data_IF_574090154211
#
_entry.id   IF_574090154211
#
_cell.length_a   1.000
_cell.length_b   1.000
_cell.length_c   1.000
_cell.angle_alpha   90.00
_cell.angle_beta   90.00
_cell.angle_gamma   90.00
#
_symmetry.space_group_name_H-M   'P 1'
#
loop_
_entity.id
_entity.type
_entity.pdbx_description
1 polymer ?
#
# COMPACT_ATOMS: atom_id res chain seq x y z
N UNK A 1 30.59 -21.43 -9.24
CA UNK A 1 29.62 -22.08 -9.49
C UNK A 1 27.91 -21.69 -9.18
N UNK A 2 27.46 -21.09 -10.09
CA UNK A 2 26.16 -20.35 -9.70
C UNK A 2 25.07 -21.33 -10.63
N UNK A 3 24.38 -22.60 -10.25
CA UNK A 3 23.39 -23.00 -10.68
C UNK A 3 22.30 -23.25 -9.94
N UNK A 4 21.71 -22.78 -8.57
CA UNK A 4 21.12 -22.53 -7.71
C UNK A 4 19.62 -21.22 -8.05
N UNK A 5 20.42 -20.47 -8.70
CA UNK A 5 19.65 -19.15 -8.18
C UNK A 5 18.38 -19.17 -10.01
N UNK A 6 18.78 -19.84 -10.91
CA UNK A 6 18.37 -19.78 -12.04
C UNK A 6 16.61 -20.43 -11.78
N UNK A 7 17.00 -21.27 -11.15
CA UNK A 7 15.95 -22.34 -10.35
C UNK A 7 15.05 -21.63 -9.62
N UNK A 8 15.18 -20.67 -8.38
CA UNK A 8 14.33 -19.93 -7.69
C UNK A 8 13.91 -19.02 -8.56
N UNK A 9 14.29 -18.22 -9.16
CA UNK A 9 13.34 -16.92 -10.02
C UNK A 9 12.37 -17.93 -10.99
N UNK A 10 12.32 -18.91 -11.47
CA UNK A 10 11.36 -19.66 -12.62
C UNK A 10 10.16 -20.17 -11.68
N UNK A 11 10.67 -20.37 -10.14
CA UNK A 11 9.47 -20.55 -9.61
C UNK A 11 8.70 -19.75 -8.98
N UNK A 12 9.57 -19.09 -8.90
CA UNK A 12 8.81 -17.43 -8.51
C UNK A 12 7.97 -16.88 -9.30
N UNK A 13 7.90 -16.97 -10.47
CA UNK A 13 7.11 -16.33 -11.46
C UNK A 13 5.56 -18.17 -11.62
N UNK A 14 5.93 -18.89 -11.36
CA UNK A 14 4.97 -19.84 -10.82
C UNK A 14 3.94 -19.80 -10.11
N UNK A 15 4.57 -19.34 -8.87
CA UNK A 15 4.31 -18.75 -7.32
C UNK A 15 3.17 -17.23 -7.67
N UNK A 16 3.54 -16.61 -8.06
CA UNK A 16 3.25 -15.15 -8.13
C UNK A 16 1.63 -15.45 -9.35
N UNK A 17 1.70 -16.33 -10.24
CA UNK A 17 0.55 -16.89 -10.77
C UNK A 17 -0.54 -17.68 -9.79
N UNK A 18 0.28 -18.14 -8.83
CA UNK A 18 -0.83 -18.92 -7.76
C UNK A 18 -1.31 -18.68 -7.09
N UNK A 19 -0.49 -17.06 -6.52
CA UNK A 19 -0.63 -16.12 -5.42
C UNK A 19 -1.44 -15.41 -5.83
N UNK A 20 -1.85 -14.56 -7.06
CA UNK A 20 -2.92 -13.80 -8.17
C UNK A 20 -4.19 -14.42 -8.49
N UNK A 21 -4.09 -16.20 -8.52
CA UNK A 21 -5.50 -16.66 -8.40
C UNK A 21 -6.45 -17.10 -7.28
N UNK A 22 -6.50 -16.03 -6.43
CA UNK A 22 -7.25 -16.82 -5.29
C UNK A 22 -7.84 -15.69 -4.62
N UNK A 23 -8.84 -15.59 -4.02
CA UNK A 23 -9.73 -14.28 -3.42
C UNK A 23 -10.39 -13.52 -4.18
N UNK A 24 -11.77 -13.68 -3.39
CA UNK A 24 -12.81 -12.62 -4.05
C UNK A 24 -13.84 -11.96 -2.87
N UNK A 25 -13.89 -11.45 -2.53
CA UNK A 25 -15.34 -10.67 -1.51
C UNK A 25 -15.63 -9.40 -1.37
N UNK A 26 -17.20 -9.30 -1.39
CA UNK A 26 -16.99 -8.10 -0.44
C UNK A 26 -17.61 -6.51 -1.24
N UNK A 27 -18.66 -6.41 -0.94
CA UNK A 27 -19.39 -4.55 -1.60
C UNK A 27 -19.44 -3.14 -0.55
N UNK A 28 -19.65 -2.66 -0.85
CA UNK A 28 -19.90 -2.01 -1.84
C UNK A 28 -20.09 -0.28 -1.92
N UNK A 29 -21.20 0.78 -2.50
CA UNK A 29 -21.26 1.92 -2.78
C UNK A 29 -20.76 3.07 -3.47
N UNK A 30 -21.06 3.81 -4.76
CA UNK A 30 -21.71 3.56 -5.58
C UNK A 30 -21.75 4.93 -6.25
N UNK A 31 -22.88 5.12 -7.90
CA UNK A 31 -22.67 4.03 -9.05
C UNK A 31 -22.65 4.31 -10.68
N UNK A 32 -22.72 3.98 -11.10
CA UNK A 32 -23.69 4.41 -12.43
C UNK A 32 -22.44 4.60 -14.00
N UNK A 33 -21.38 4.79 -13.71
CA UNK A 33 -20.42 4.02 -14.90
C UNK A 33 -20.55 2.65 -15.25
N UNK A 34 -21.16 2.45 -16.16
CA UNK A 34 -21.72 1.16 -16.75
C UNK A 34 -20.03 0.90 -17.90
N UNK A 35 -19.35 0.22 -17.46
CA UNK A 35 -18.30 0.04 -18.19
C UNK A 35 -19.31 -0.94 -19.43
N UNK A 36 -19.17 -0.78 -20.46
CA UNK A 36 -19.54 -1.83 -21.49
C UNK A 36 -18.67 -3.29 -21.09
N UNK A 37 -19.91 -4.30 -21.80
CA UNK A 37 -18.77 -5.31 -21.43
C UNK A 37 -17.75 -5.87 -22.48
N UNK A 38 -16.33 -6.33 -22.10
CA UNK A 38 -15.28 -6.35 -22.80
C UNK A 38 -15.86 -7.05 -24.26
N UNK A 39 -14.95 -6.85 -25.38
CA UNK A 39 -15.51 -7.39 -26.80
C UNK A 39 -14.91 -8.80 -26.66
N UNK A 40 -14.72 -9.54 -27.03
CA UNK A 40 -14.14 -11.02 -27.15
C UNK A 40 -13.11 -11.16 -27.19
N UNK A 41 -12.39 -10.30 -27.88
CA UNK A 41 -11.00 -10.38 -27.86
C UNK A 41 -10.04 -8.90 -27.28
N UNK A 42 -10.65 -8.41 -26.12
CA UNK A 42 -9.82 -7.49 -25.87
C UNK A 42 -8.77 -7.82 -24.97
N UNK A 43 -7.44 -7.89 -24.59
CA UNK A 43 -6.45 -8.37 -23.43
C UNK A 43 -6.73 -7.31 -22.14
N UNK A 44 -6.11 -7.89 -21.13
CA UNK A 44 -6.27 -7.06 -19.78
C UNK A 44 -5.72 -6.10 -19.93
N UNK A 45 -4.93 -5.24 -20.79
CA UNK A 45 -4.13 -3.98 -21.22
C UNK A 45 -5.17 -3.41 -22.06
N UNK A 46 -5.74 -3.68 -23.17
CA UNK A 46 -7.02 -2.73 -23.66
C UNK A 46 -8.00 -2.38 -22.84
N UNK A 47 -8.43 -3.39 -22.26
CA UNK A 47 -9.39 -3.63 -21.55
C UNK A 47 -9.41 -2.49 -19.83
N UNK A 48 -8.01 -2.50 -20.00
CA UNK A 48 -7.48 -1.53 -18.54
C UNK A 48 -7.60 -0.61 -19.05
N UNK A 49 -6.63 0.39 -20.43
CA UNK A 49 -6.64 1.53 -21.27
C UNK A 49 -8.41 2.04 -21.42
N UNK A 50 -9.37 1.22 -21.72
CA UNK A 50 -10.60 1.35 -22.21
C UNK A 50 -11.66 1.84 -20.78
N UNK A 51 -11.09 1.39 -19.50
CA UNK A 51 -11.69 1.81 -18.24
C UNK A 51 -11.01 2.98 -17.26
N UNK A 52 -9.80 3.11 -17.41
CA UNK A 52 -9.12 3.87 -16.75
C UNK A 52 -8.74 5.20 -17.53
N UNK A 53 -9.31 5.24 -18.77
CA UNK A 53 -7.87 6.42 -19.73
C UNK A 53 -6.94 6.03 -20.02
N UNK A 54 -5.93 5.57 -19.14
CA UNK A 54 -4.73 5.89 -18.88
C UNK A 54 -3.87 4.60 -19.91
N UNK A 55 -3.28 5.42 -20.81
CA UNK A 55 -2.05 4.37 -22.15
C UNK A 55 -1.36 3.06 -20.67
N UNK A 56 -1.54 2.07 -21.25
CA UNK A 56 -0.87 0.99 -20.19
C UNK A 56 0.80 1.16 -20.25
N UNK A 57 1.03 1.65 -20.97
CA UNK A 57 3.00 1.87 -21.17
C UNK A 57 2.90 3.03 -19.86
N UNK A 58 2.18 3.60 -19.86
CA UNK A 58 2.46 4.74 -18.83
C UNK A 58 2.17 4.25 -17.34
N UNK A 59 1.76 3.03 -17.02
CA UNK A 59 1.54 2.62 -15.89
C UNK A 59 3.15 1.94 -15.07
N UNK A 60 3.94 0.96 -16.17
CA UNK A 60 5.06 0.84 -15.83
C UNK A 60 5.77 1.96 -15.16
N UNK A 61 5.97 3.72 -15.86
CA UNK A 61 7.07 4.37 -15.40
C UNK A 61 6.31 5.09 -13.65
N UNK A 62 5.17 5.16 -13.64
CA UNK A 62 4.29 5.39 -12.46
C UNK A 62 4.53 4.11 -11.44
N UNK A 63 4.27 3.63 -11.31
CA UNK A 63 4.77 2.10 -10.73
C UNK A 63 6.36 1.54 -10.28
N UNK A 64 6.99 2.42 -11.37
CA UNK A 64 8.65 2.30 -11.05
C UNK A 64 9.48 2.87 -10.58
N UNK A 65 8.64 4.49 -10.62
CA UNK A 65 9.23 5.55 -10.14
C UNK A 65 9.73 5.86 -8.92
N UNK A 66 11.11 6.36 -9.09
CA UNK A 66 12.42 6.39 -7.70
C UNK A 66 12.82 4.91 -7.91
N UNK A 67 12.85 4.24 -8.21
CA UNK A 67 13.53 2.75 -8.21
C UNK A 67 14.83 3.24 -9.17
N UNK A 68 16.26 2.31 -8.05
CA UNK A 68 17.45 2.32 -9.07
C UNK A 68 17.28 1.73 -10.42
N UNK A 69 18.09 3.10 -11.21
CA UNK A 69 17.37 2.55 -12.70
C UNK A 69 18.26 1.17 -13.20
N UNK A 70 19.46 0.40 -12.25
CA UNK A 70 19.60 -0.91 -12.71
C UNK A 70 18.86 -2.11 -12.15
N UNK A 71 17.85 -1.41 -11.74
CA UNK A 71 16.48 -2.13 -11.13
C UNK A 71 15.58 -3.04 -12.28
N UNK A 72 15.44 -3.91 -12.87
CA UNK A 72 14.61 -4.48 -13.33
C UNK A 72 13.69 -4.90 -12.87
N UNK A 73 12.39 -3.97 -14.16
CA UNK A 73 11.35 -4.55 -13.52
C UNK A 73 10.41 -5.27 -14.46
N UNK A 74 9.13 -5.89 -14.03
CA UNK A 74 8.61 -6.66 -14.38
C UNK A 74 6.97 -6.04 -14.02
N UNK A 75 5.80 -6.53 -14.88
CA UNK A 75 4.49 -6.00 -14.85
C UNK A 75 3.76 -7.15 -14.97
N UNK A 76 2.34 -7.56 -14.19
CA UNK A 76 2.00 -8.62 -15.11
C UNK A 76 0.55 -7.81 -14.36
N UNK A 77 -0.90 -7.88 -15.34
CA UNK A 77 -1.58 -7.51 -15.10
C UNK A 77 -2.75 -8.93 -15.30
N UNK A 78 -3.64 -9.08 -14.24
CA UNK A 78 -5.13 -9.86 -14.48
C UNK A 78 -5.79 -8.56 -14.55
N UNK A 79 -7.35 -9.29 -15.71
CA UNK A 79 -8.65 -8.37 -15.44
C UNK A 79 -9.50 -9.89 -14.46
N UNK A 80 -10.04 -9.30 -13.72
CA UNK A 80 -11.29 -10.19 -13.67
C UNK A 80 -12.37 -9.97 -13.60
N UNK A 81 -13.25 -10.40 -14.33
CA UNK A 81 -14.58 -9.63 -14.45
C UNK A 81 -15.70 -10.34 -13.20
N UNK A 82 -16.17 -9.71 -12.79
CA UNK A 82 -16.87 -10.27 -11.65
C UNK A 82 -18.02 -11.31 -12.42
N UNK A 83 -18.45 -12.00 -11.37
CA UNK A 83 -19.63 -12.48 -11.77
C UNK A 83 -21.30 -11.80 -12.00
N UNK A 84 -21.16 -10.49 -11.50
CA UNK A 84 -21.87 -9.63 -11.16
C UNK A 84 -20.90 -8.72 -12.76
N UNK A 85 -21.31 -8.36 -14.16
CA UNK A 85 -21.11 -7.48 -15.01
C UNK A 85 -20.69 -6.18 -14.42
N UNK A 86 -21.00 -5.78 -13.14
CA UNK A 86 -20.59 -4.44 -13.03
C UNK A 86 -19.35 -4.08 -12.25
N UNK A 87 -18.45 -5.49 -11.94
CA UNK A 87 -17.33 -4.95 -11.34
C UNK A 87 -16.18 -5.46 -12.31
N UNK A 88 -15.60 -4.50 -12.69
CA UNK A 88 -14.38 -4.80 -13.16
C UNK A 88 -12.92 -4.48 -12.40
N UNK A 89 -12.59 -5.44 -12.14
CA UNK A 89 -11.60 -5.75 -10.83
C UNK A 89 -10.25 -5.50 -11.97
N UNK A 90 -8.64 -5.15 -11.20
CA UNK A 90 -8.09 -5.22 -11.74
C UNK A 90 -7.11 -5.27 -10.77
N UNK A 91 -6.18 -6.79 -11.42
CA UNK A 91 -5.04 -6.64 -10.28
C UNK A 91 -3.96 -6.58 -11.16
N UNK A 92 -2.75 -5.79 -10.30
CA UNK A 92 -1.54 -5.11 -10.96
C UNK A 92 -0.24 -6.19 -10.25
N UNK A 93 -0.07 -6.81 -10.66
CA UNK A 93 2.02 -7.44 -9.83
C UNK A 93 2.85 -6.94 -10.78
N UNK A 94 3.59 -6.27 -9.80
CA UNK A 94 4.92 -5.63 -10.09
C UNK A 94 5.73 -6.85 -9.38
N UNK A 95 6.77 -6.44 -10.05
CA UNK A 95 8.34 -7.49 -9.45
C UNK A 95 9.23 -6.53 -10.10
N UNK A 96 10.34 -6.04 -9.00
CA UNK A 96 11.43 -5.21 -9.06
C UNK A 96 12.32 -6.37 -8.42
N UNK A 97 13.36 -6.33 -9.61
CA UNK A 97 14.89 -7.15 -9.23
C UNK A 97 16.30 -6.45 -9.09
N UNK A 98 16.83 -6.29 -8.25
CA UNK A 98 18.09 -5.52 -7.85
C UNK A 98 19.33 -6.63 -7.42
N UNK A 99 20.35 -6.57 -8.08
CA UNK A 99 21.10 -7.82 -7.38
C UNK A 99 20.15 -8.91 -7.17
N UNK A 100 20.53 -10.27 -6.18
CA UNK A 100 20.21 -10.83 -5.12
C UNK A 100 18.64 -10.23 -4.86
N UNK A 101 18.21 -9.02 -4.81
CA UNK A 101 17.28 -8.43 -4.22
C UNK A 101 15.96 -8.66 -4.76
N UNK A 102 14.80 -8.48 -4.21
CA UNK A 102 13.57 -8.60 -4.98
C UNK A 102 12.01 -7.88 -4.58
N UNK A 103 11.54 -6.84 -4.68
CA UNK A 103 10.75 -6.69 -4.66
C UNK A 103 8.99 -7.15 -5.14
N UNK A 104 8.37 -7.95 -4.38
CA UNK A 104 6.76 -7.95 -4.78
C UNK A 104 6.09 -6.93 -4.42
N UNK A 105 5.29 -6.78 -5.48
CA UNK A 105 3.60 -5.59 -5.33
C UNK A 105 2.87 -6.34 -6.09
N UNK A 106 1.16 -6.10 -5.25
CA UNK A 106 0.17 -6.80 -5.54
C UNK A 106 -0.93 -5.13 -5.47
N UNK A 107 -1.21 -5.05 -6.41
CA UNK A 107 -2.31 -3.60 -6.58
C UNK A 107 -3.70 -4.09 -6.87
N UNK A 108 -4.76 -4.32 -6.20
CA UNK A 108 -5.73 -4.59 -6.83
C UNK A 108 -6.86 -3.52 -6.71
N UNK A 109 -6.82 -3.21 -7.88
CA UNK A 109 -7.49 -1.96 -8.36
C UNK A 109 -9.57 -2.16 -8.73
N UNK A 110 -9.88 -1.15 -8.26
CA UNK A 110 -11.49 -1.18 -7.86
C UNK A 110 -12.01 0.26 -8.82
N UNK A 111 -12.18 0.33 -10.17
CA UNK A 111 -13.17 1.22 -10.58
C UNK A 111 -14.06 1.55 -10.27
N UNK A 112 -15.19 0.37 -10.20
CA UNK A 112 -16.50 0.71 -9.31
C UNK A 112 -16.16 1.82 -8.41
N UNK A 113 -15.58 1.56 -7.36
CA UNK A 113 -15.27 2.81 -6.48
C UNK A 113 -14.28 3.57 -6.17
N UNK A 114 -13.47 3.35 -6.91
CA UNK A 114 -12.40 4.18 -6.74
C UNK A 114 -11.58 4.09 -5.91
N UNK A 115 -11.12 3.33 -5.51
CA UNK A 115 -10.41 2.70 -4.63
C UNK A 115 -9.06 1.41 -4.95
N UNK A 116 -7.92 2.03 -4.97
CA UNK A 116 -6.21 1.11 -4.92
C UNK A 116 -6.35 0.68 -3.28
N UNK A 117 -6.05 -0.95 -3.37
CA UNK A 117 -5.97 -1.65 -2.38
C UNK A 117 -4.54 -2.75 -2.94
N UNK A 118 -3.36 -2.23 -2.12
CA UNK A 118 -2.12 -3.21 -1.84
C UNK A 118 -2.22 -4.75 -1.38
N UNK A 119 -2.64 -5.50 -1.72
CA UNK A 119 -2.28 -7.41 -1.59
C UNK A 119 -1.22 -7.49 -0.55
N UNK A 120 -0.12 -7.15 -1.64
CA UNK A 120 1.05 -7.61 -1.23
C UNK A 120 2.48 -6.43 -1.43
N UNK A 121 3.30 -5.95 -0.53
CA UNK A 121 4.33 -5.25 -0.72
C UNK A 121 5.79 -5.69 0.41
N UNK A 122 6.08 -6.69 -0.81
CA UNK A 122 7.19 -7.91 0.33
C UNK A 122 8.63 -7.36 -0.90
N UNK A 123 9.99 -7.13 0.07
CA UNK A 123 11.13 -7.37 0.07
C UNK A 123 11.88 -8.15 0.93
N UNK A 124 12.74 -8.78 -0.36
CA UNK A 124 13.47 -10.07 -0.14
C UNK A 124 15.40 -9.64 -0.38
N UNK A 125 15.68 -10.68 -0.02
CA UNK A 125 17.63 -10.21 -0.39
C UNK A 125 18.18 -8.94 -0.36
N UNK A 126 19.15 -8.45 -1.15
CA UNK A 126 19.97 -7.04 -0.50
C UNK A 126 18.84 -5.78 -0.52
N UNK A 127 17.67 -5.65 -1.11
CA UNK A 127 17.13 -4.45 -0.74
C UNK A 127 16.36 -4.44 -0.16
N UNK A 128 16.37 -5.27 1.19
CA UNK A 128 15.33 -5.02 2.35
C UNK A 128 16.66 -4.37 2.93
N UNK A 129 15.45 -3.51 3.24
CA UNK A 129 15.70 -1.96 4.31
C UNK A 129 16.31 -0.70 3.63
N UNK A 130 16.84 -0.99 2.05
CA UNK A 130 17.05 0.32 1.13
C UNK A 130 16.13 1.00 0.97
N UNK A 131 14.58 0.72 1.52
CA UNK A 131 13.37 1.94 1.42
C UNK A 131 12.55 1.35 -0.07
N UNK A 132 12.58 0.28 -0.70
CA UNK A 132 11.66 -0.35 -1.95
C UNK A 132 10.36 -0.09 -1.27
N UNK A 133 10.12 -0.52 0.15
CA UNK A 133 8.99 -1.05 0.51
C UNK A 133 7.86 0.51 0.45
N UNK A 134 8.75 1.42 0.77
CA UNK A 134 8.48 2.74 0.85
C UNK A 134 8.34 3.54 -0.27
N UNK A 135 8.96 3.04 -1.19
CA UNK A 135 8.78 3.79 -2.83
C UNK A 135 8.23 3.01 -3.46
N UNK A 136 7.30 1.73 -3.03
CA UNK A 136 6.51 1.32 -3.83
C UNK A 136 5.30 1.45 -3.30
N UNK A 137 4.44 2.22 -1.75
CA UNK A 137 3.92 2.75 -1.47
C UNK A 137 3.24 4.06 -1.74
N UNK A 138 4.20 4.68 -2.18
CA UNK A 138 4.20 5.99 -2.72
C UNK A 138 4.05 6.00 -4.01
N UNK A 139 4.65 5.03 -4.97
CA UNK A 139 4.36 4.67 -6.36
C UNK A 139 2.63 4.22 -6.33
N UNK A 140 2.45 3.37 -5.52
CA UNK A 140 1.18 3.00 -5.61
C UNK A 140 -0.10 4.17 -5.67
N UNK A 141 0.28 5.27 -4.50
CA UNK A 141 -0.36 6.49 -3.70
C UNK A 141 -0.67 7.66 -5.80
N UNK A 142 0.64 7.46 -6.13
CA UNK A 142 0.67 8.15 -7.18
C UNK A 142 0.06 7.58 -8.31
N UNK A 143 0.06 6.26 -8.77
CA UNK A 143 -0.78 5.61 -9.53
C UNK A 143 -2.11 5.98 -9.35
N UNK A 144 -2.68 6.00 -8.03
CA UNK A 144 -4.01 6.21 -7.73
C UNK A 144 -4.62 7.51 -7.89
N UNK A 145 -3.76 8.61 -7.69
CA UNK A 145 -3.71 9.59 -8.05
C UNK A 145 -4.11 10.09 -9.71
N UNK A 146 -3.00 9.61 -10.14
CA UNK A 146 -3.54 9.55 -12.16
C UNK A 146 -4.89 8.75 -12.36
N UNK A 147 -5.02 7.60 -11.80
CA UNK A 147 -6.38 7.03 -11.96
C UNK A 147 -7.97 7.93 -11.34
N UNK A 148 -7.28 8.97 -10.97
CA UNK A 148 -8.18 10.50 -10.55
C UNK A 148 -8.94 9.45 -8.78
N UNK A 149 -8.70 8.39 -8.35
CA UNK A 149 -8.76 8.04 -7.33
C UNK A 149 -9.08 8.76 -5.92
N UNK A 150 -9.66 8.23 -4.96
CA UNK A 150 -9.46 9.71 -3.77
C UNK A 150 -8.68 9.24 -2.74
N UNK A 151 -8.35 7.82 -2.41
CA UNK A 151 -7.92 7.17 -1.12
C UNK A 151 -7.47 5.66 -2.09
N UNK A 152 -5.83 5.47 -1.13
CA UNK A 152 -5.96 3.86 -0.85
C UNK A 152 -5.98 3.36 0.47
N UNK A 153 -6.83 1.93 0.17
CA UNK A 153 -6.77 1.04 1.19
C UNK A 153 -6.01 0.49 1.31
N UNK A 154 -5.40 0.32 3.18
CA UNK A 154 -4.44 -0.11 3.66
C UNK A 154 -5.21 -1.18 4.72
N UNK A 155 -4.57 -2.92 4.35
CA UNK A 155 -4.15 -3.83 5.21
C UNK A 155 -3.26 -3.38 6.24
N UNK A 156 -2.92 -3.08 7.34
CA UNK A 156 -1.64 -2.23 7.42
C UNK A 156 -1.18 -3.79 9.29
N UNK A 157 0.07 -4.57 8.40
CA UNK A 157 0.86 -5.16 9.59
C UNK A 157 2.35 -4.86 9.23
N UNK A 158 2.76 -4.98 10.37
CA UNK A 158 4.76 -4.72 10.22
C UNK A 158 4.75 -5.23 8.91
N UNK A 159 5.01 -6.51 8.57
CA UNK A 159 5.25 -6.68 7.27
C UNK A 159 4.65 -6.32 5.59
N UNK A 160 3.98 -6.37 6.45
CA UNK A 160 3.24 -4.99 5.31
C UNK A 160 3.60 -3.99 5.18
N UNK A 161 4.42 -3.28 6.01
CA UNK A 161 4.55 -1.83 6.42
C UNK A 161 3.80 -1.10 6.88
N UNK A 162 2.92 -1.89 7.69
CA UNK A 162 1.96 -0.79 8.95
C UNK A 162 2.32 0.72 9.54
N UNK A 163 3.61 0.22 10.21
CA UNK A 163 4.74 1.33 10.74
C UNK A 163 4.92 2.44 9.47
N UNK A 164 5.58 2.11 8.37
CA UNK A 164 5.61 3.17 7.61
C UNK A 164 4.35 4.01 7.12
N UNK A 165 3.49 3.08 6.46
CA UNK A 165 2.30 3.86 6.45
C UNK A 165 1.59 4.59 7.21
N UNK A 166 1.55 4.20 8.63
CA UNK A 166 1.62 5.13 9.82
C UNK A 166 1.93 6.35 9.93
N UNK A 167 3.48 6.22 9.69
CA UNK A 167 4.40 7.29 9.26
C UNK A 167 3.90 8.31 8.61
N UNK A 168 3.26 7.98 7.18
CA UNK A 168 2.76 8.50 6.12
C UNK A 168 1.56 9.06 6.49
N UNK A 169 0.90 9.00 7.43
CA UNK A 169 -0.17 9.77 7.81
C UNK A 169 -1.56 8.68 7.68
N UNK A 170 -1.09 7.45 7.20
CA UNK A 170 -2.47 6.58 7.49
C UNK A 170 -3.29 6.82 8.41
N UNK A 171 -4.38 6.76 8.09
CA UNK A 171 -5.64 6.78 9.45
C UNK A 171 -6.28 5.66 9.38
N UNK A 172 -6.27 4.99 10.84
CA UNK A 172 -7.12 3.91 10.62
C UNK A 172 -8.76 3.97 10.55
N UNK A 173 -9.24 2.91 10.25
CA UNK A 173 -10.77 2.83 9.78
C UNK A 173 -11.35 3.24 11.07
N UNK A 174 -12.35 3.96 11.21
CA UNK A 174 -13.22 4.20 12.36
C UNK A 174 -13.16 3.30 13.39
N UNK A 175 -13.92 2.31 13.05
CA UNK A 175 -14.71 1.06 13.61
C UNK A 175 -13.17 0.14 14.34
N UNK A 176 -11.72 0.06 14.29
CA UNK A 176 -11.13 -0.01 14.66
C UNK A 176 -10.16 0.70 15.56
N UNK A 177 -10.39 1.97 15.65
CA UNK A 177 -9.54 2.86 16.38
C UNK A 177 -9.09 2.01 17.87
N UNK A 178 -10.47 1.86 18.26
CA UNK A 178 -10.55 1.73 19.85
C UNK A 178 -9.74 0.24 20.29
N UNK A 179 -10.04 -0.62 19.09
CA UNK A 179 -9.03 -2.28 19.52
C UNK A 179 -7.60 -1.89 19.47
N UNK A 180 -7.53 -0.64 18.32
CA UNK A 180 -5.70 -0.36 18.19
C UNK A 180 -5.35 0.47 19.41
N UNK A 181 -5.82 1.20 19.66
CA UNK A 181 -5.68 2.37 21.35
C UNK A 181 -5.74 1.42 22.40
N UNK A 182 -6.27 0.53 22.29
CA UNK A 182 -6.73 -0.44 23.56
C UNK A 182 -4.97 -1.67 23.33
N UNK A 183 -5.06 -1.77 21.89
CA UNK A 183 -3.28 -2.55 22.07
C UNK A 183 -2.25 -1.76 22.35
N UNK A 184 -2.21 -0.04 21.95
CA UNK A 184 -1.35 0.82 21.83
C UNK A 184 -1.26 1.03 23.49
N UNK A 185 -1.80 1.26 24.11
CA UNK A 185 -2.02 1.16 25.75
C UNK A 185 -1.45 0.54 26.51
N UNK A 186 -1.55 -1.19 25.98
CA UNK A 186 -1.22 -2.08 26.97
C UNK A 186 0.51 -2.56 26.15
N UNK A 187 0.67 -1.92 25.11
CA UNK A 187 2.11 -1.78 25.01
C UNK A 187 2.79 -0.70 25.36
N UNK A 188 2.02 0.15 25.91
CA UNK A 188 3.00 1.22 26.45
C UNK A 188 3.07 0.97 28.35
N UNK A 189 1.92 0.50 29.13
CA UNK A 189 1.90 0.15 30.17
C UNK A 189 3.37 -0.61 30.43
N UNK A 190 3.54 -1.92 29.40
CA UNK A 190 4.86 -2.58 29.93
C UNK A 190 6.41 -2.14 29.75
N UNK A 191 5.71 -0.53 29.01
CA UNK A 191 7.16 0.17 29.00
C UNK A 191 7.18 1.40 29.93
N UNK A 192 6.33 1.35 30.80
CA UNK A 192 6.24 2.26 31.64
C UNK A 192 7.54 2.64 32.63
N UNK A 193 8.20 1.98 33.10
CA UNK A 193 9.30 1.94 33.91
C UNK A 193 10.62 2.02 33.36
N UNK A 194 10.53 2.08 32.00
CA UNK A 194 11.50 2.03 30.93
C UNK A 194 11.80 2.96 30.29
N UNK A 195 10.66 4.01 29.71
CA UNK A 195 10.77 5.40 28.92
C UNK A 195 10.56 6.36 30.20
N UNK A 196 11.31 7.44 29.30
CA UNK A 196 11.27 8.60 30.22
C UNK A 196 10.11 8.83 30.61
N UNK A 197 9.32 9.56 31.11
CA UNK A 197 8.09 10.10 32.04
C UNK A 197 7.42 11.09 30.55
N UNK A 198 8.45 11.92 30.04
CA UNK A 198 7.81 13.30 29.14
C UNK A 198 7.66 12.31 27.61
N UNK A 199 8.56 10.65 27.74
CA UNK A 199 7.84 10.29 26.61
C UNK A 199 7.16 8.93 26.11
N UNK A 200 6.67 8.70 27.84
CA UNK A 200 5.54 7.67 27.97
C UNK A 200 4.19 8.68 27.83
N UNK A 201 4.17 10.07 28.64
CA UNK A 201 3.21 10.90 28.79
C UNK A 201 2.69 11.17 27.23
N UNK A 202 3.39 11.47 26.51
CA UNK A 202 3.37 11.97 25.20
C UNK A 202 3.00 10.81 24.37
N UNK A 203 3.33 9.67 24.23
CA UNK A 203 3.01 8.12 23.74
C UNK A 203 1.56 7.85 24.23
N UNK A 204 1.17 7.98 25.67
CA UNK A 204 -0.09 7.63 25.94
C UNK A 204 -0.94 8.53 25.74
N UNK A 205 -0.90 10.33 25.15
CA UNK A 205 -2.17 11.04 25.15
C UNK A 205 -1.97 10.24 23.35
N UNK A 206 -1.31 10.44 22.58
CA UNK A 206 -1.47 10.22 21.25
C UNK A 206 -2.18 9.02 20.87
N UNK A 207 -1.94 7.98 22.06
CA UNK A 207 -2.70 6.43 21.76
C UNK A 207 -3.01 6.24 22.21
N UNK A 208 -4.64 6.92 22.29
CA UNK A 208 -5.43 7.21 22.33
C UNK A 208 -6.60 7.97 21.00
N UNK A 209 -5.33 7.78 20.44
CA UNK A 209 -6.05 7.87 18.91
C UNK A 209 -7.58 9.04 18.54
N UNK A 210 -7.56 10.35 19.19
CA UNK A 210 -8.23 11.22 19.44
C UNK A 210 -8.50 12.33 18.36
N UNK A 211 -7.57 11.91 17.62
CA UNK A 211 -6.88 13.32 16.68
C UNK A 211 -6.22 12.60 15.04
N UNK A 212 -7.25 13.33 14.04
CA UNK A 212 -6.28 13.25 12.81
C UNK A 212 -4.80 13.26 12.98
N UNK A 213 -3.73 12.31 12.37
CA UNK A 213 -2.44 12.32 12.74
C UNK A 213 -1.84 11.77 13.97
N UNK A 214 -2.82 11.18 14.96
CA UNK A 214 -1.94 10.70 16.50
C UNK A 214 -1.26 9.57 15.77
N UNK A 215 -2.05 8.76 14.75
CA UNK A 215 -0.72 7.44 14.54
C UNK A 215 0.62 8.14 13.93
N UNK A 216 0.67 9.10 13.28
CA UNK A 216 1.31 9.33 12.47
C UNK A 216 2.34 9.40 13.69
N UNK A 217 1.90 10.98 14.52
CA UNK A 217 2.88 10.93 15.68
C UNK A 217 3.75 9.77 16.60
N UNK A 218 2.62 9.18 16.55
CA UNK A 218 3.50 7.57 17.66
C UNK A 218 4.44 7.12 16.45
N UNK A 219 3.96 6.26 15.64
CA UNK A 219 4.59 6.17 14.35
C UNK A 219 6.05 6.76 14.35
N UNK A 220 6.19 8.14 14.52
CA UNK A 220 7.02 9.14 14.23
C UNK A 220 8.36 8.98 15.65
N UNK A 221 7.64 8.63 16.62
CA UNK A 221 8.47 8.47 18.03
C UNK A 221 9.41 7.35 17.91
N UNK A 222 10.84 8.12 17.84
CA UNK A 222 12.50 7.29 17.59
C UNK A 222 12.74 6.70 18.64
N UNK A 223 12.61 6.88 19.74
CA UNK A 223 12.79 6.31 21.10
C UNK A 223 13.43 5.21 20.72
N UNK A 224 14.29 4.74 21.05
CA UNK A 224 15.11 2.65 21.50
C UNK A 224 14.47 2.39 22.54
N UNK A 225 14.05 1.26 21.76
CA UNK A 225 13.27 0.20 23.21
C UNK A 225 14.08 -1.12 22.84
N UNK A 226 15.24 -1.50 22.48
CA UNK A 226 15.73 -2.58 21.86
C UNK A 226 15.90 -2.93 23.25
N UNK A 227 16.37 -2.54 24.12
CA UNK A 227 16.35 -3.54 25.72
C UNK A 227 15.59 -3.70 25.96
N UNK A 228 13.79 -3.45 25.57
CA UNK A 228 13.20 -3.95 26.11
C UNK A 228 12.77 -5.59 25.33
N UNK A 229 12.73 -5.00 24.14
CA UNK A 229 12.59 -6.00 23.63
C UNK A 229 13.14 -7.86 23.74
N UNK A 230 14.24 -7.39 24.24
CA UNK A 230 14.49 -9.01 24.54
C UNK A 230 14.09 -9.55 25.95
N UNK A 231 14.11 -8.21 27.10
CA UNK A 231 13.32 -8.53 28.15
C UNK A 231 11.50 -9.34 27.68
N UNK A 232 10.91 -8.69 26.66
CA UNK A 232 9.53 -9.69 26.04
C UNK A 232 9.59 -10.95 26.06
N UNK A 233 11.22 -10.99 24.80
CA UNK A 233 11.10 -12.66 24.31
C UNK A 233 11.23 -13.33 25.21
N UNK A 234 12.07 -13.27 26.86
CA UNK A 234 12.09 -13.96 27.79
C UNK A 234 10.99 -14.57 28.41
N UNK A 235 10.19 -12.70 28.41
CA UNK A 235 8.66 -13.40 29.20
C UNK A 235 7.70 -13.95 28.11
N UNK A 236 7.82 -13.56 26.62
CA UNK A 236 6.75 -14.73 26.43
C UNK A 236 7.34 -16.65 26.08
N UNK A 237 8.63 -16.51 26.44
CA UNK A 237 9.07 -17.99 25.83
C UNK A 237 8.80 -18.76 27.46
N UNK A 238 8.75 -17.89 28.31
CA UNK A 238 8.04 -18.14 29.97
C UNK A 238 6.97 -18.56 29.89
N UNK A 239 6.16 -17.87 29.38
CA UNK A 239 4.03 -17.92 29.28
C UNK A 239 4.23 -19.20 28.32
N UNK A 240 4.65 -19.44 27.32
CA UNK A 240 4.91 -20.09 26.40
C UNK A 240 3.10 -20.86 26.16
N UNK A 241 1.97 -19.64 25.98
CA UNK A 241 0.62 -19.77 25.38
C UNK A 241 0.37 -19.39 23.99
N UNK A 242 0.17 -20.58 23.55
CA UNK A 242 -0.06 -20.80 21.73
C UNK A 242 -0.79 -19.33 21.11
N UNK A 243 -0.25 -18.38 20.96
CA UNK A 243 -0.61 -17.14 20.34
C UNK A 243 -0.01 -17.26 19.12
N UNK A 244 -0.83 -17.52 18.09
CA UNK A 244 0.07 -17.04 16.57
C UNK A 244 0.76 -16.05 16.66
N UNK A 245 0.90 -15.21 17.08
CA UNK A 245 1.03 -13.63 17.23
C UNK A 245 2.89 -13.84 17.26
N UNK A 246 3.49 -13.26 15.89
CA UNK A 246 4.96 -13.50 15.67
C UNK A 246 5.19 -12.11 17.37
N UNK A 247 6.58 -12.73 17.68
CA UNK A 247 6.97 -11.85 18.83
C UNK A 247 8.38 -10.73 18.18
N UNK A 248 8.29 -9.54 18.85
CA UNK A 248 9.64 -9.08 18.18
C UNK A 248 10.83 -9.61 17.53
N UNK A 249 11.11 -10.76 18.26
CA UNK A 249 12.45 -11.81 18.26
C UNK A 249 12.24 -12.35 16.80
N UNK A 250 11.31 -12.82 16.43
CA UNK A 250 10.46 -13.13 15.23
C UNK A 250 10.65 -11.94 14.14
N UNK A 251 10.51 -10.87 14.13
CA UNK A 251 10.58 -9.72 13.22
C UNK A 251 12.20 -9.34 12.66
N UNK A 252 12.89 -9.45 14.52
CA UNK A 252 14.43 -9.22 14.21
C UNK A 252 14.93 -9.75 13.47
N UNK A 253 14.93 -11.70 13.92
CA UNK A 253 15.42 -12.70 13.00
C UNK A 253 15.08 -12.46 11.18
N UNK A 254 13.84 -11.84 10.75
CA UNK A 254 13.14 -11.35 9.85
C UNK A 254 13.92 -10.52 9.20
N UNK A 255 14.33 -9.31 10.14
CA UNK A 255 15.51 -8.90 9.48
C UNK A 255 14.62 -7.18 9.39
N UNK A 256 13.21 -7.47 9.74
CA UNK A 256 12.17 -6.17 10.02
C UNK A 256 12.91 -4.97 10.95
N UNK A 257 14.28 -5.74 12.23
CA UNK A 257 14.70 -4.98 12.97
C UNK A 257 16.41 -4.72 12.97
N UNK A 258 16.90 -4.26 11.78
CA UNK A 258 18.28 -4.03 11.94
C UNK A 258 19.10 -3.07 12.95
N UNK A 259 18.34 -1.95 13.18
CA UNK A 259 19.00 -1.04 13.54
C UNK A 259 18.45 -0.84 14.81
N UNK A 260 18.01 -2.03 15.72
CA UNK A 260 17.10 -1.96 16.93
C UNK A 260 15.93 -1.75 16.91
N UNK A 261 14.86 -1.52 17.45
CA UNK A 261 13.26 -1.14 17.38
C UNK A 261 13.05 0.04 18.44
N UNK A 262 12.48 1.01 17.77
CA UNK A 262 11.67 2.22 18.20
C UNK A 262 10.61 2.42 18.74
N UNK A 263 10.37 2.97 19.68
CA UNK A 263 8.88 2.97 20.10
C UNK A 263 7.88 3.18 19.27
N UNK A 264 7.49 3.88 18.32
CA UNK A 264 6.52 3.74 17.09
C UNK A 264 6.71 2.39 16.86
N UNK A 265 7.81 1.52 16.20
CA UNK A 265 7.69 0.17 15.69
C UNK A 265 6.80 -0.62 16.66
N UNK A 266 7.77 -1.14 17.83
CA UNK A 266 7.23 -1.59 19.43
C UNK A 266 5.95 -1.59 19.49
N UNK A 267 5.03 -0.25 18.99
CA UNK A 267 3.82 0.02 19.53
C UNK A 267 2.65 -0.48 18.64
N UNK A 268 2.97 -0.35 17.27
CA UNK A 268 2.27 -1.25 16.15
C UNK A 268 2.82 -2.78 15.98
N UNK A 269 4.14 -3.53 16.36
CA UNK A 269 4.29 -4.85 16.54
C UNK A 269 3.03 -5.66 16.38
N UNK A 270 2.95 -6.59 15.87
CA UNK A 270 1.94 -7.52 15.79
C UNK A 270 -0.20 -7.11 15.80
N UNK A 271 0.06 -5.68 15.32
CA UNK A 271 -0.92 -5.35 14.84
C UNK A 271 -1.29 -5.70 13.78
N UNK A 272 -2.29 -6.08 13.47
CA UNK A 272 -3.10 -5.86 12.31
C UNK A 272 -4.36 -5.07 11.90
N UNK A 273 -4.14 -3.45 10.99
CA UNK A 273 -5.61 -2.87 10.89
C UNK A 273 -5.52 -2.24 9.67
N UNK A 274 -6.95 -2.38 9.44
CA UNK A 274 -7.37 -1.79 8.16
C UNK A 274 -6.91 -0.10 8.33
N UNK A 275 -6.57 0.75 7.35
CA UNK A 275 -6.10 2.27 6.93
C UNK A 275 -6.35 2.79 5.98
N UNK A 276 -6.49 3.85 5.54
CA UNK A 276 -6.64 4.39 4.12
C UNK A 276 -5.43 6.31 4.13
N UNK A 277 -5.27 6.33 3.05
CA UNK A 277 -4.50 7.59 2.88
C UNK A 277 -5.17 8.92 1.90
N UNK A 278 -5.93 9.40 2.13
CA UNK A 278 -6.61 10.14 1.17
C UNK A 278 -5.41 11.09 0.22
N UNK A 279 -5.78 11.04 -1.30
CA UNK A 279 -4.92 11.48 -2.09
C UNK A 279 -5.12 13.12 -1.83
N UNK A 280 -6.15 13.77 -1.67
CA UNK A 280 -6.43 15.29 -1.66
C UNK A 280 -6.05 15.64 -0.53
N UNK A 281 -5.53 15.01 0.94
CA UNK A 281 -4.55 15.14 1.71
C UNK A 281 -3.30 15.48 1.89
N UNK A 282 -3.26 16.95 1.50
CA UNK A 282 -2.64 17.73 1.10
C UNK A 282 -0.68 17.19 2.13
N UNK A 283 -1.25 16.67 3.45
CA UNK A 283 0.06 16.43 4.05
C UNK A 283 0.07 15.43 4.14
N UNK A 284 -0.41 14.47 3.45
CA UNK A 284 -0.21 12.80 3.44
C UNK A 284 0.73 12.67 2.29
N UNK A 285 0.23 13.38 1.21
CA UNK A 285 1.05 13.30 0.05
C UNK A 285 2.22 13.94 -0.23
N UNK A 286 2.40 15.01 0.50
CA UNK A 286 3.82 15.18 1.03
C UNK A 286 4.46 14.35 1.46
N UNK A 287 3.93 13.55 2.60
CA UNK A 287 4.95 12.75 3.23
C UNK A 287 5.22 11.41 2.53
N UNK A 288 4.43 10.83 1.56
CA UNK A 288 5.01 9.98 0.69
C UNK A 288 5.72 10.29 -0.73
N UNK A 289 5.63 11.55 -0.51
CA UNK A 289 6.71 11.70 -1.94
C UNK A 289 8.37 12.14 -1.35
N UNK A 290 8.40 12.19 -0.07
CA UNK A 290 9.52 11.97 0.60
C UNK A 290 10.41 10.43 0.82
N UNK A 291 9.38 9.21 0.58
CA UNK A 291 10.01 8.17 0.49
C UNK A 291 9.93 7.88 -0.99
N UNK A 292 9.92 8.87 -2.23
CA UNK A 292 10.45 8.14 -4.02
C UNK A 292 11.80 9.95 -4.07
N UNK A 293 12.02 10.55 -3.03
CA UNK A 293 12.89 11.43 -3.75
C UNK A 293 12.63 12.09 -4.55
N UNK A 294 11.08 11.99 -4.68
CA UNK A 294 10.44 13.07 -5.66
C UNK A 294 9.21 13.88 -5.72
N UNK A 295 7.96 13.56 -6.87
CA UNK A 295 7.89 14.91 -7.10
C UNK A 295 6.20 14.50 -5.83
N UNK A 296 5.99 15.65 -5.43
CA UNK A 296 4.65 15.86 -4.28
C UNK A 296 3.36 15.68 -5.31
N UNK A 297 3.32 16.38 -6.57
CA UNK A 297 2.10 16.50 -7.41
C UNK A 297 2.11 15.85 -9.30
N UNK A 298 1.08 15.45 -9.17
CA UNK A 298 1.34 14.79 -10.61
C UNK A 298 1.95 15.62 -11.90
N UNK A 299 1.70 17.21 -11.53
CA UNK A 299 1.89 18.16 -11.55
C UNK A 299 3.55 18.35 -11.77
N UNK A 300 4.12 18.08 -11.07
CA UNK A 300 5.99 18.02 -10.92
C UNK A 300 6.41 16.79 -11.08
N UNK A 301 5.60 15.42 -11.68
CA UNK A 301 6.22 14.66 -12.34
C UNK A 301 7.15 15.32 -13.61
N UNK A 302 7.97 14.17 -14.28
CA UNK A 302 7.79 14.33 -15.26
C UNK A 302 7.65 14.63 -16.26
N UNK A 303 7.34 15.93 -17.49
CA UNK A 303 6.90 15.77 -18.68
C UNK A 303 5.97 14.78 -19.00
N UNK A 304 7.42 13.60 -19.55
CA UNK A 304 6.34 12.22 -20.37
C UNK A 304 5.65 11.70 -19.52
N UNK A 305 5.30 11.66 -18.13
CA UNK A 305 4.31 11.37 -17.91
C UNK A 305 3.62 11.86 -16.85
N UNK A 306 4.08 13.06 -17.22
CA UNK A 306 2.30 14.20 -17.46
C UNK A 306 1.47 14.01 -19.00
N UNK A 307 2.19 14.68 -19.81
CA UNK A 307 1.01 13.68 -21.36
C UNK A 307 0.61 12.17 -21.61
N UNK A 308 0.87 11.58 -20.62
CA UNK A 308 0.34 10.50 -20.28
C UNK A 308 -0.72 10.51 -19.30
N UNK A 309 -0.76 11.29 -18.67
CA UNK A 309 -2.07 11.03 -17.30
C UNK A 309 -2.92 12.43 -17.68
N UNK A 310 -2.35 12.99 -18.63
CA UNK A 310 -3.71 14.08 -18.82
C UNK A 310 -5.05 13.49 -19.62
N UNK A 311 -5.95 13.29 -18.44
CA UNK A 311 -7.21 13.32 -18.72
C UNK A 311 -7.97 12.42 -19.52
N UNK A 312 -8.29 11.39 -19.83
CA UNK A 312 -9.50 11.07 -20.53
C UNK A 312 -10.54 11.92 -20.84
N UNK A 313 -10.84 12.93 -22.09
CA UNK A 313 -11.82 13.84 -22.14
C UNK A 313 -13.01 13.19 -21.96
N UNK A 314 -13.64 14.05 -21.20
CA UNK A 314 -15.15 14.19 -20.85
C UNK A 314 -15.12 14.03 -22.42
N UNK A 315 -15.73 12.79 -22.85
CA UNK A 315 -16.52 12.40 -23.95
C UNK A 315 -18.18 13.14 -23.20
N UNK A 316 -17.95 14.61 -23.76
CA UNK A 316 -19.45 15.46 -23.64
C UNK A 316 -20.43 14.73 -24.51
N UNK A 317 -20.65 13.79 -24.20
CA UNK A 317 -22.17 13.44 -24.62
C UNK A 317 -22.74 14.41 -25.59
N UNK A 318 -22.33 14.55 -27.24
CA UNK A 318 -23.28 15.08 -27.99
C UNK A 318 -24.92 14.80 -27.54
N UNK A 319 -25.32 15.78 -26.59
CA UNK A 319 -26.65 16.33 -26.65
C UNK A 319 -26.83 17.33 -27.68
N UNK A 320 -26.72 17.01 -28.67
CA UNK A 320 -27.52 17.86 -29.78
C UNK A 320 -28.94 17.44 -29.74
N UNK A 321 -29.52 18.46 -29.16
CA UNK A 321 -30.74 18.58 -29.23
C UNK A 321 -31.63 18.44 -30.48
N UNK A 322 -32.10 17.57 -30.90
CA UNK A 322 -33.05 17.80 -31.87
C UNK A 322 -34.22 17.99 -31.12
N UNK A 323 -34.63 19.59 -31.38
CA UNK A 323 -35.58 20.29 -31.52
C UNK A 323 -35.94 20.50 -32.15
N UNK A 324 -37.33 19.30 -31.88
CA UNK A 324 -37.99 19.19 -33.16
C UNK A 324 -38.85 21.22 -33.22
N UNK A 325 -38.17 21.96 -34.48
CA UNK A 325 -39.11 22.75 -35.32
C UNK A 325 -40.08 21.94 -36.00
N UNK A 326 -41.53 22.08 -35.46
CA UNK A 326 -43.12 22.17 -36.19
C UNK A 326 -43.43 23.34 -36.18
N UNK A 327 -43.42 24.07 -36.58
CA UNK A 327 -44.66 25.11 -36.97
C UNK A 327 -44.64 26.04 -37.71
N UNK A 328 -45.23 25.44 -39.16
CA UNK A 328 -45.80 25.86 -40.14
C UNK A 328 -46.75 25.29 -41.23
#
# INVERSE_FOLDING_TARGET
>A
MFYGMHVWTTNIKGKIREIFGKVSGMAGFSPNRRFPPPAPDTTPEQRFEQVSGLPFDAVKPLLAYGLPDDTKIDIDFACSAGHDDKKTSFKIGLMAEQGDGLLLESLAVDFTIGILKPDIIKTYGTIRGQGYGRRALANAALFGQALGFKKIDLFASLEMGGYVWAKAGAEPAADQRYDLSRYIHAQLDRLQDVLPEAEYARAHEWGRLRHAGDLQKLAAMSYDVSAYKDRLHEENTATRRASQTKDPEDYTNEGFFKNGVTLGQFLLVGTIYSASIDFHETRQMKTLARYVDGPTNLADLPPELRTQIRTPRRNRANNHSGLNKRQE
#
